data_IF_720157906458
#
_entry.id   IF_720157906458
#
_cell.length_a   1.000
_cell.length_b   1.000
_cell.length_c   1.000
_cell.angle_alpha   90.00
_cell.angle_beta   90.00
_cell.angle_gamma   90.00
#
_symmetry.space_group_name_H-M   'P 1'
#
loop_
_entity.id
_entity.type
_entity.pdbx_description
1 polymer ?
#
# COMPACT_ATOMS: atom_id res chain seq x y z
N UNK A 1 2.56 -10.15 2.19
CA UNK A 1 1.95 -10.51 0.88
C UNK A 1 0.66 -10.08 1.29
N UNK A 2 -0.72 -9.83 0.13
CA UNK A 2 -1.43 -9.77 0.67
C UNK A 2 -2.51 -10.50 1.08
N UNK A 3 -3.27 -10.63 2.01
CA UNK A 3 -4.28 -11.43 2.93
C UNK A 3 -5.64 -10.89 2.72
N UNK A 4 -6.56 -11.47 2.66
CA UNK A 4 -8.01 -11.34 2.42
C UNK A 4 -8.66 -11.62 4.21
N UNK A 5 -8.63 -10.59 4.82
CA UNK A 5 -9.12 -10.75 6.32
C UNK A 5 -10.60 -10.15 6.31
N UNK A 6 -11.73 -10.46 6.65
CA UNK A 6 -12.96 -10.08 6.97
C UNK A 6 -13.28 -9.23 5.59
N UNK A 7 -13.02 -9.62 4.20
CA UNK A 7 -13.36 -9.38 2.75
C UNK A 7 -12.79 -7.97 2.63
N UNK A 8 -11.44 -7.93 3.51
CA UNK A 8 -10.83 -6.46 2.93
C UNK A 8 -9.03 -7.05 2.70
N UNK A 9 -8.56 -6.37 1.98
CA UNK A 9 -7.35 -6.75 1.54
C UNK A 9 -6.35 -6.17 2.26
N UNK A 10 -5.41 -7.20 3.25
CA UNK A 10 -4.61 -6.40 4.36
C UNK A 10 -3.31 -7.05 3.90
N UNK A 11 -2.35 -5.73 3.57
CA UNK A 11 -0.88 -6.00 3.44
C UNK A 11 -0.06 -6.65 4.77
N UNK A 12 0.14 -7.54 4.94
CA UNK A 12 0.77 -8.20 6.45
C UNK A 12 2.46 -8.61 6.04
N UNK A 13 3.10 -7.75 5.31
CA UNK A 13 4.34 -7.47 5.34
C UNK A 13 5.11 -6.46 6.62
N UNK A 14 4.17 -5.96 7.08
CA UNK A 14 4.82 -4.53 8.13
C UNK A 14 4.24 -3.41 7.38
N UNK A 15 4.79 -2.36 7.83
CA UNK A 15 5.23 -0.59 8.02
C UNK A 15 6.77 -0.58 7.01
N UNK A 16 7.67 -1.58 7.04
CA UNK A 16 8.93 -1.28 6.41
C UNK A 16 9.40 -2.43 4.89
N UNK A 17 8.75 -2.95 4.72
CA UNK A 17 8.87 -3.93 3.34
C UNK A 17 8.39 -3.17 2.27
N UNK A 18 9.31 -2.18 2.34
CA UNK A 18 9.66 -1.01 0.85
C UNK A 18 9.58 -1.85 -0.60
N UNK A 19 10.65 -2.53 -0.79
CA UNK A 19 10.84 -3.04 -1.68
C UNK A 19 9.79 -4.19 -2.81
N UNK A 20 9.26 -5.11 -1.47
CA UNK A 20 8.06 -5.48 -2.24
C UNK A 20 6.49 -4.75 -2.25
N UNK A 21 6.43 -3.26 -1.61
CA UNK A 21 5.51 -3.01 -1.74
C UNK A 21 5.51 -2.03 -3.24
N UNK A 22 6.34 -1.56 -3.28
CA UNK A 22 7.15 -0.92 -4.91
C UNK A 22 6.95 -2.33 -5.81
N UNK A 23 7.23 -3.05 -5.66
CA UNK A 23 6.85 -3.80 -6.99
C UNK A 23 5.10 -4.06 -6.76
N UNK A 24 4.59 -4.59 -6.32
CA UNK A 24 3.20 -4.82 -6.07
C UNK A 24 2.42 -3.51 -6.40
N UNK A 25 2.81 -2.11 -6.39
CA UNK A 25 2.55 -1.08 -6.96
C UNK A 25 2.57 -0.74 -8.54
N UNK A 26 3.58 -0.77 -8.96
CA UNK A 26 4.33 -1.41 -10.15
C UNK A 26 3.54 -1.87 -10.88
N UNK A 27 3.04 -3.38 -10.19
CA UNK A 27 1.94 -4.02 -10.91
C UNK A 27 0.78 -3.76 -10.74
N UNK A 28 0.06 -2.71 -10.09
CA UNK A 28 -1.44 -2.90 -9.45
C UNK A 28 -1.80 -1.29 -11.01
N UNK A 29 -2.62 -1.63 -11.77
CA UNK A 29 -3.11 -1.06 -12.73
C UNK A 29 -4.35 0.14 -12.20
N UNK A 30 -4.36 -0.03 -10.77
CA UNK A 30 -5.29 1.15 -9.79
C UNK A 30 -4.24 1.80 -9.05
N UNK A 31 -2.96 1.56 -9.35
CA UNK A 31 -2.12 2.77 -8.57
C UNK A 31 -2.43 4.32 -8.11
N UNK A 32 -2.88 5.26 -7.61
CA UNK A 32 -2.97 6.42 -7.39
C UNK A 32 -2.15 7.22 -6.58
N UNK A 33 -1.48 7.72 -7.03
CA UNK A 33 -0.36 8.52 -6.16
C UNK A 33 -1.17 9.10 -4.85
N UNK A 34 -0.96 9.39 -3.29
CA UNK A 34 -1.70 10.03 -2.25
C UNK A 34 -1.52 11.39 -3.03
N UNK A 35 -1.40 12.44 -1.98
CA UNK A 35 -0.89 13.89 -1.77
C UNK A 35 0.29 13.87 -1.33
N UNK A 36 1.22 14.52 -1.86
CA UNK A 36 2.63 15.30 -1.89
C UNK A 36 3.13 15.03 -0.07
N UNK A 37 2.55 15.86 0.29
CA UNK A 37 2.42 15.82 1.99
C UNK A 37 2.21 14.55 2.72
N UNK A 38 1.40 13.79 2.34
CA UNK A 38 1.09 12.48 2.79
C UNK A 38 1.68 10.92 2.76
N UNK A 39 3.05 11.34 1.76
CA UNK A 39 3.66 10.33 1.33
C UNK A 39 4.74 10.10 1.79
N UNK A 40 5.17 8.89 2.52
CA UNK A 40 6.05 8.48 3.57
C UNK A 40 7.15 7.56 2.55
N UNK A 41 7.29 6.98 1.79
CA UNK A 41 8.35 6.24 0.98
C UNK A 41 9.03 7.09 0.06
N UNK A 42 10.28 6.66 -0.49
CA UNK A 42 11.09 7.41 -1.25
C UNK A 42 11.25 7.34 -2.29
N UNK A 43 10.45 5.86 -3.03
CA UNK A 43 10.30 5.16 -3.84
C UNK A 43 8.40 6.17 -4.32
N UNK A 44 8.37 6.44 -5.88
CA UNK A 44 7.33 6.56 -5.89
C UNK A 44 6.50 6.32 -6.75
N UNK A 45 6.65 5.43 -6.77
CA UNK A 45 5.51 4.58 -7.19
C UNK A 45 5.37 3.16 -6.19
N UNK A 46 4.90 3.19 -4.77
CA UNK A 46 5.17 2.38 -3.37
C UNK A 46 3.34 2.63 -2.85
N UNK A 47 3.13 1.14 -2.77
CA UNK A 47 1.76 0.93 -2.02
C UNK A 47 1.15 2.00 -0.84
N UNK A 48 2.83 2.07 -0.03
CA UNK A 48 2.80 3.27 0.99
C UNK A 48 2.53 4.83 0.49
N UNK A 49 2.71 5.13 -0.83
CA UNK A 49 2.18 6.47 -1.05
C UNK A 49 1.02 6.50 -2.26
N UNK A 50 0.14 5.19 -1.61
CA UNK A 50 -1.58 4.86 -2.84
C UNK A 50 -2.17 5.35 -1.90
N UNK A 51 -3.25 6.50 -2.57
CA UNK A 51 -4.07 7.16 -1.89
C UNK A 51 -5.41 6.51 -1.67
N UNK A 52 -5.37 5.06 -1.80
CA UNK A 52 -5.92 3.82 -1.36
C UNK A 52 -5.38 3.26 -0.14
N UNK A 53 -4.56 3.74 0.54
CA UNK A 53 -3.97 2.85 1.64
C UNK A 53 -4.63 3.59 2.58
N UNK A 54 -4.89 2.31 3.68
CA UNK A 54 -5.53 2.93 4.69
C UNK A 54 -4.84 1.85 6.08
N UNK A 55 -3.75 2.53 6.72
CA UNK A 55 -2.72 2.61 7.95
C UNK A 55 -3.37 1.52 8.47
N UNK A 56 -2.65 0.51 9.65
CA UNK A 56 -3.23 -0.45 10.84
C UNK A 56 -2.26 -0.57 11.45
N UNK A 57 -2.12 -0.36 13.18
CA UNK A 57 -1.51 -0.82 14.01
C UNK A 57 -0.37 -1.81 13.09
N UNK A 58 -0.07 -2.35 12.29
CA UNK A 58 0.31 -3.37 12.12
C UNK A 58 0.93 -3.29 10.86
N UNK A 59 0.55 -2.50 9.63
CA UNK A 59 0.63 -2.68 8.55
C UNK A 59 -0.60 -1.55 7.68
N UNK A 60 -1.01 -1.66 6.59
CA UNK A 60 -2.23 -1.14 6.01
C UNK A 60 -3.20 -2.23 5.34
N UNK A 61 -4.54 -1.65 4.67
CA UNK A 61 -5.04 -2.14 3.96
C UNK A 61 -5.39 -1.20 2.44
N UNK A 62 -5.85 -2.33 2.13
CA UNK A 62 -6.45 -1.71 0.61
C UNK A 62 -7.13 -0.96 0.14
N UNK A 63 -7.58 0.15 -0.31
CA UNK A 63 -9.46 -0.04 -0.20
C UNK A 63 -10.15 0.18 -1.55
N UNK A 64 -9.11 -0.02 -2.58
CA UNK A 64 -9.85 0.14 -4.09
C UNK A 64 -10.87 -1.12 -4.35
N UNK A 65 -11.56 -1.12 -5.03
CA UNK A 65 -12.45 -1.78 -5.42
C UNK A 65 -11.99 -2.29 -6.67
#
# INVERSE_FOLDING_TARGET
>A
MWQIINNKKVYNGGHYDYKRVEKIALACSNFTEDYEEEQIAEEPISCYNCRYRRWTADSFTCMKK
#
